data_IF_823387363174
#
_entry.id   IF_823387363174
#
_cell.length_a   1.000
_cell.length_b   1.000
_cell.length_c   1.000
_cell.angle_alpha   90.00
_cell.angle_beta   90.00
_cell.angle_gamma   90.00
#
_symmetry.space_group_name_H-M   'P 1'
#
loop_
_entity.id
_entity.type
_entity.pdbx_description
1 polymer ?
#
# COMPACT_ATOMS: atom_id res chain seq x y z
N UNK A 1 -11.93 13.39 -35.45
CA UNK A 1 -11.56 13.62 -34.21
C UNK A 1 -12.34 12.85 -32.82
N UNK A 2 -13.37 12.41 -33.14
CA UNK A 2 -14.32 11.31 -32.06
C UNK A 2 -14.09 10.13 -32.51
N UNK A 3 -14.27 9.83 -33.76
CA UNK A 3 -13.61 8.14 -34.31
C UNK A 3 -11.87 7.89 -34.54
N UNK A 4 -10.97 9.11 -33.72
CA UNK A 4 -9.63 8.89 -33.29
C UNK A 4 -9.19 8.49 -32.35
N UNK A 5 -10.06 9.05 -30.86
CA UNK A 5 -9.67 9.03 -29.83
C UNK A 5 -10.27 7.16 -29.53
N UNK A 6 -11.27 6.85 -30.44
CA UNK A 6 -12.41 5.71 -30.41
C UNK A 6 -10.92 4.61 -30.76
N UNK A 7 -10.33 4.49 -31.88
CA UNK A 7 -9.36 3.42 -32.06
C UNK A 7 -8.46 3.33 -31.46
N UNK A 8 -7.70 4.36 -30.51
CA UNK A 8 -6.72 4.07 -29.84
C UNK A 8 -6.84 4.06 -28.68
N UNK A 9 -8.27 4.42 -27.43
CA UNK A 9 -8.56 3.62 -26.70
C UNK A 9 -9.61 1.96 -27.03
N UNK A 10 -10.31 2.18 -28.00
CA UNK A 10 -10.14 0.84 -28.21
C UNK A 10 -9.17 -0.46 -28.18
N UNK A 11 -8.28 -0.01 -29.14
CA UNK A 11 -7.14 -1.11 -29.17
C UNK A 11 -6.49 -1.09 -27.36
N UNK A 12 -6.27 -0.15 -26.68
CA UNK A 12 -5.78 -0.17 -25.54
C UNK A 12 -6.69 -0.97 -24.67
N UNK A 13 -7.85 -1.08 -24.65
CA UNK A 13 -9.05 -1.68 -24.06
C UNK A 13 -8.55 -3.02 -24.42
N UNK A 14 -8.55 -3.39 -25.93
CA UNK A 14 -8.77 -4.93 -26.46
C UNK A 14 -7.30 -5.69 -25.66
N UNK A 15 -6.02 -4.91 -25.92
CA UNK A 15 -4.47 -5.47 -25.52
C UNK A 15 -5.13 -5.82 -23.82
N UNK A 16 -5.58 -4.59 -22.83
CA UNK A 16 -5.36 -4.54 -21.68
C UNK A 16 -6.54 -5.79 -21.05
N UNK A 17 -7.31 -6.35 -21.45
CA UNK A 17 -8.01 -7.95 -21.42
C UNK A 17 -7.34 -8.81 -21.70
N UNK A 18 -5.99 -8.63 -22.23
CA UNK A 18 -5.63 -10.26 -22.21
C UNK A 18 -4.93 -10.80 -21.44
N UNK A 19 -4.91 -12.11 -21.07
CA UNK A 19 -3.97 -12.82 -19.65
C UNK A 19 -2.60 -12.30 -19.67
N UNK A 20 -2.37 -11.71 -18.52
CA UNK A 20 -1.43 -11.13 -18.54
C UNK A 20 -0.76 -10.15 -18.87
N UNK A 21 -1.63 -9.05 -19.23
CA UNK A 21 -1.32 -7.85 -19.56
C UNK A 21 -2.04 -6.54 -18.44
N UNK A 22 -0.93 -5.74 -17.86
CA UNK A 22 -1.76 -4.76 -16.62
C UNK A 22 -1.77 -3.80 -17.17
N UNK A 23 -0.86 -3.07 -18.31
CA UNK A 23 -1.37 -1.83 -19.43
C UNK A 23 -0.95 -2.13 -20.36
N UNK A 24 -1.95 -1.35 -21.30
CA UNK A 24 -0.78 -0.80 -22.33
C UNK A 24 -1.41 0.35 -23.61
N UNK A 25 -0.94 1.05 -24.21
CA UNK A 25 -0.66 2.15 -24.75
C UNK A 25 -0.46 2.63 -26.11
N UNK A 26 -1.32 2.48 -26.67
CA UNK A 26 -0.99 2.83 -28.17
C UNK A 26 -1.05 4.22 -29.13
N UNK A 27 0.27 4.68 -29.75
CA UNK A 27 0.91 5.68 -29.71
C UNK A 27 0.61 6.03 -31.25
N UNK A 28 -0.05 7.01 -32.04
CA UNK A 28 -0.96 7.17 -33.03
C UNK A 28 0.73 8.75 -33.67
N UNK A 29 0.69 8.67 -35.06
CA UNK A 29 1.31 9.59 -35.21
C UNK A 29 -0.12 10.94 -36.25
N UNK A 30 0.91 12.27 -36.67
CA UNK A 30 -0.12 12.92 -37.27
C UNK A 30 -0.98 12.27 -38.40
N UNK A 31 -0.64 11.45 -38.65
CA UNK A 31 -1.71 10.74 -39.88
C UNK A 31 -2.24 9.63 -39.53
N UNK A 32 -2.54 9.36 -38.13
CA UNK A 32 -3.71 8.34 -37.68
C UNK A 32 -2.85 7.03 -37.89
N UNK A 33 -1.90 6.62 -38.01
CA UNK A 33 -1.39 5.20 -38.14
C UNK A 33 -0.71 4.98 -36.84
N UNK A 34 -0.58 3.86 -36.61
CA UNK A 34 0.01 3.17 -35.74
C UNK A 34 1.60 2.86 -35.58
N UNK A 35 2.34 4.05 -34.71
CA UNK A 35 3.92 3.79 -34.62
C UNK A 35 4.57 3.04 -33.99
N UNK A 36 3.72 3.03 -32.35
CA UNK A 36 4.26 1.98 -31.11
C UNK A 36 3.01 1.42 -30.50
N UNK A 37 2.49 0.87 -30.41
CA UNK A 37 1.88 -0.09 -28.70
C UNK A 37 3.33 -0.41 -27.53
N UNK A 38 3.16 -0.13 -26.78
CA UNK A 38 3.87 -0.42 -25.32
C UNK A 38 2.75 -1.11 -24.28
N UNK A 39 3.27 -2.41 -24.09
CA UNK A 39 2.75 -3.12 -22.99
C UNK A 39 3.37 -3.51 -22.22
N UNK A 40 3.03 -3.21 -21.15
CA UNK A 40 3.45 -3.69 -19.52
C UNK A 40 2.68 -4.68 -19.40
N UNK A 41 3.34 -6.11 -18.82
CA UNK A 41 3.01 -7.45 -18.82
C UNK A 41 3.48 -7.97 -17.27
N UNK A 42 2.83 -9.05 -16.49
CA UNK A 42 3.77 -10.19 -15.74
C UNK A 42 4.47 -10.99 -15.99
N UNK A 43 4.60 -12.05 -15.23
CA UNK A 43 5.57 -12.84 -15.41
C UNK A 43 4.67 -14.29 -15.99
N UNK A 44 3.26 -13.81 -15.88
CA UNK A 44 2.57 -15.65 -16.48
C UNK A 44 2.53 -16.07 -17.82
N UNK A 45 3.28 -14.93 -18.53
CA UNK A 45 3.46 -15.14 -19.73
C UNK A 45 4.85 -14.76 -20.75
N UNK A 46 5.15 -15.13 -21.29
CA UNK A 46 6.44 -15.18 -22.30
C UNK A 46 6.01 -13.79 -23.59
N UNK A 47 7.05 -12.71 -23.22
CA UNK A 47 7.11 -11.43 -24.40
C UNK A 47 6.51 -12.05 -25.99
N UNK A 48 7.36 -13.26 -26.09
CA UNK A 48 7.08 -13.30 -27.82
C UNK A 48 5.23 -14.08 -27.74
N UNK A 49 5.40 -15.00 -26.78
CA UNK A 49 3.36 -15.48 -26.47
C UNK A 49 2.50 -14.17 -26.68
N UNK A 50 2.81 -13.06 -25.74
CA UNK A 50 2.00 -12.12 -25.82
C UNK A 50 1.81 -11.60 -27.23
N UNK A 51 2.69 -11.05 -27.38
CA UNK A 51 2.88 -9.96 -29.08
C UNK A 51 2.07 -11.27 -29.89
N UNK A 52 2.27 -12.40 -29.44
CA UNK A 52 1.71 -13.01 -30.86
C UNK A 52 -0.41 -13.28 -30.33
N UNK A 53 -0.25 -13.03 -29.08
CA UNK A 53 -1.84 -13.38 -28.55
C UNK A 53 -2.46 -11.57 -29.08
N UNK A 54 -1.68 -10.47 -28.96
CA UNK A 54 -2.16 -9.37 -28.94
C UNK A 54 -2.11 -9.02 -30.60
N UNK A 55 -1.15 -9.39 -31.83
CA UNK A 55 -1.68 -10.08 -32.93
C UNK A 55 -2.58 -10.32 -33.38
N UNK A 56 -3.36 -11.33 -32.78
CA UNK A 56 -4.52 -12.56 -33.46
C UNK A 56 -5.47 -11.87 -32.53
N UNK A 57 -5.65 -11.27 -31.32
CA UNK A 57 -6.53 -10.83 -31.07
C UNK A 57 -7.13 -8.99 -31.61
N UNK A 58 -5.84 -8.26 -32.04
CA UNK A 58 -6.47 -7.55 -33.07
C UNK A 58 -7.09 -7.84 -34.25
N UNK A 59 -6.36 -8.67 -34.80
CA UNK A 59 -6.74 -9.05 -36.46
C UNK A 59 -8.28 -9.43 -36.00
N UNK A 60 -8.73 -10.50 -35.40
CA UNK A 60 -9.98 -11.09 -34.69
C UNK A 60 -10.78 -9.82 -34.55
N UNK A 61 -11.01 -8.74 -33.69
CA UNK A 61 -12.03 -7.84 -33.24
C UNK A 61 -12.08 -6.77 -34.49
N UNK A 62 -10.79 -5.93 -34.73
CA UNK A 62 -10.78 -4.97 -35.10
C UNK A 62 -10.04 -5.01 -36.78
N UNK A 63 -9.86 -6.31 -37.07
CA UNK A 63 -9.38 -6.69 -38.69
C UNK A 63 -7.93 -5.99 -38.52
N UNK A 64 -7.26 -5.56 -37.75
CA UNK A 64 -5.56 -4.82 -37.65
C UNK A 64 -4.57 -6.27 -37.93
N UNK A 65 -3.69 -5.92 -38.91
CA UNK A 65 -2.71 -6.22 -38.97
C UNK A 65 -1.60 -5.43 -38.56
N UNK A 66 -1.31 -5.97 -37.04
CA UNK A 66 0.11 -5.51 -36.62
C UNK A 66 1.38 -6.37 -36.68
N UNK A 67 2.47 -5.41 -37.18
CA UNK A 67 3.95 -5.83 -37.17
C UNK A 67 4.15 -5.52 -35.77
N UNK A 68 4.72 -6.86 -35.54
CA UNK A 68 5.67 -7.40 -34.00
C UNK A 68 6.86 -6.39 -33.75
N UNK A 69 7.05 -5.63 -34.48
CA UNK A 69 8.30 -4.90 -34.70
C UNK A 69 7.93 -3.64 -33.85
N UNK A 70 6.52 -3.43 -33.99
CA UNK A 70 6.13 -1.98 -33.12
C UNK A 70 5.46 -2.51 -32.08
N UNK A 71 5.20 -3.33 -31.26
CA UNK A 71 4.93 -4.14 -30.41
C UNK A 71 5.91 -4.21 -29.47
N UNK A 72 6.40 -3.34 -28.45
CA UNK A 72 7.15 -3.78 -27.23
C UNK A 72 6.36 -3.84 -25.93
N UNK A 73 7.28 -5.09 -25.14
CA UNK A 73 6.72 -5.55 -24.24
C UNK A 73 7.69 -5.74 -23.16
N UNK A 74 7.26 -4.97 -21.75
CA UNK A 74 8.03 -5.23 -21.02
C UNK A 74 7.33 -5.70 -19.66
N UNK A 75 7.83 -6.55 -18.90
CA UNK A 75 8.08 -7.52 -18.43
C UNK A 75 8.16 -6.66 -16.96
N UNK A 76 7.23 -6.99 -15.87
CA UNK A 76 6.58 -6.84 -14.40
C UNK A 76 6.45 -7.53 -13.38
N UNK A 77 7.49 -7.67 -12.24
CA UNK A 77 7.49 -8.84 -11.51
C UNK A 77 6.31 -8.91 -11.02
N UNK A 78 5.66 -9.39 -9.86
CA UNK A 78 4.50 -9.19 -8.96
C UNK A 78 4.54 -7.55 -8.21
N UNK A 79 5.96 -6.91 -7.67
CA UNK A 79 6.33 -6.07 -7.13
C UNK A 79 5.82 -4.96 -7.91
N UNK A 80 5.93 -4.78 -9.39
CA UNK A 80 5.84 -3.53 -10.24
C UNK A 80 5.09 -3.47 -10.70
N UNK A 81 3.49 -4.27 -10.18
CA UNK A 81 2.01 -3.76 -11.06
C UNK A 81 1.37 -2.91 -10.29
N UNK A 82 1.57 -2.51 -9.08
CA UNK A 82 1.28 -1.44 -8.77
C UNK A 82 1.02 0.06 -9.74
N UNK A 83 -0.02 0.12 -10.65
CA UNK A 83 0.06 1.67 -11.15
C UNK A 83 0.70 2.43 -10.98
N UNK A 84 1.79 3.44 -11.12
CA UNK A 84 2.18 4.50 -10.44
C UNK A 84 1.19 5.67 -10.46
N UNK A 85 0.26 5.77 -10.51
CA UNK A 85 -1.04 6.74 -9.60
C UNK A 85 -1.21 6.66 -8.38
N UNK A 86 0.02 6.97 -7.34
CA UNK A 86 -0.01 6.74 -5.93
C UNK A 86 0.20 5.23 -5.37
N UNK A 87 1.48 5.26 -4.70
CA UNK A 87 1.60 4.91 -3.70
C UNK A 87 0.06 5.40 -3.13
N UNK A 88 -0.70 4.60 -2.44
CA UNK A 88 -1.66 5.02 -1.43
C UNK A 88 -0.69 5.68 -0.22
N UNK A 89 -0.98 6.95 -0.24
CA UNK A 89 0.53 7.57 0.82
C UNK A 89 0.37 7.03 2.25
N UNK A 90 1.40 6.18 3.00
CA UNK A 90 1.76 5.91 3.78
C UNK A 90 1.16 6.75 5.13
N UNK A 91 0.54 5.73 5.58
CA UNK A 91 0.30 6.93 7.04
C UNK A 91 1.57 6.96 7.69
N UNK A 92 1.46 8.70 8.07
CA UNK A 92 2.32 8.94 8.98
C UNK A 92 1.99 9.63 9.96
N UNK A 93 2.60 9.84 11.07
CA UNK A 93 2.53 10.60 12.39
C UNK A 93 2.12 12.12 12.16
N UNK A 94 1.07 12.93 11.86
CA UNK A 94 1.05 14.61 12.09
C UNK A 94 1.27 14.82 13.23
N UNK A 95 0.70 14.27 14.34
CA UNK A 95 0.56 15.16 15.96
C UNK A 95 0.87 13.78 16.92
N UNK A 96 1.33 13.79 18.00
CA UNK A 96 0.84 13.24 18.94
C UNK A 96 1.12 14.46 20.22
N UNK A 97 -0.26 14.07 20.64
CA UNK A 97 -0.82 15.03 21.87
C UNK A 97 -0.90 14.33 23.17
N UNK A 98 -0.28 14.45 24.52
CA UNK A 98 -0.54 13.85 25.54
C UNK A 98 -0.87 15.42 26.08
N UNK A 99 -2.14 14.92 27.14
CA UNK A 99 -2.26 16.26 28.14
C UNK A 99 -2.38 15.06 29.83
N UNK A 100 -1.91 16.02 30.55
CA UNK A 100 -1.79 14.98 32.05
C UNK A 100 -2.63 16.13 32.82
N UNK A 101 -3.65 15.13 33.77
CA UNK A 101 -4.17 15.49 34.73
C UNK A 101 -3.67 15.16 36.14
N UNK A 102 -3.88 15.28 37.16
CA UNK A 102 -3.56 14.60 37.98
C UNK A 102 -3.52 13.31 38.36
N UNK A 103 -4.25 12.36 37.99
CA UNK A 103 -4.54 11.10 38.26
C UNK A 103 -4.51 10.22 36.37
N UNK A 104 -4.68 10.79 35.45
CA UNK A 104 -4.73 10.04 34.00
C UNK A 104 -4.17 10.76 32.96
N UNK A 105 -3.37 10.18 32.22
CA UNK A 105 -3.37 10.98 31.10
C UNK A 105 -4.17 10.60 30.21
N UNK A 106 -4.24 11.36 29.36
CA UNK A 106 -5.13 11.35 27.70
C UNK A 106 -3.80 11.88 26.65
N UNK A 107 -3.60 10.68 25.66
CA UNK A 107 -3.07 10.51 24.61
C UNK A 107 -3.93 10.46 23.69
N UNK A 108 -3.69 12.05 22.53
CA UNK A 108 -4.70 11.64 21.24
C UNK A 108 -3.50 11.65 20.27
N UNK A 109 -3.60 10.75 19.53
CA UNK A 109 -2.91 10.19 17.80
C UNK A 109 -3.59 10.75 16.86
N UNK A 110 -3.02 11.74 15.88
CA UNK A 110 -3.27 11.97 14.52
C UNK A 110 -2.45 11.46 13.41
N UNK A 111 -3.19 10.92 12.66
CA UNK A 111 -2.30 10.16 11.62
C UNK A 111 -3.10 10.87 10.30
N UNK A 112 -1.99 10.78 9.27
CA UNK A 112 -2.27 11.65 8.10
C UNK A 112 -2.06 10.31 6.41
N UNK A 113 -2.88 9.81 5.54
CA UNK A 113 -2.94 9.77 4.26
C UNK A 113 -3.51 10.50 3.57
N UNK A 114 -2.36 10.91 2.88
CA UNK A 114 -2.38 12.21 1.92
C UNK A 114 -3.19 13.23 2.71
N UNK A 115 -4.53 13.88 2.39
CA UNK A 115 -5.43 14.68 2.06
C UNK A 115 -6.55 14.15 3.53
N UNK A 116 -6.12 13.18 3.98
CA UNK A 116 -6.83 12.50 5.36
C UNK A 116 -6.39 12.41 6.25
N UNK A 117 -6.49 13.20 7.21
CA UNK A 117 -6.21 12.64 8.62
C UNK A 117 -7.83 12.01 9.47
N UNK A 118 -6.29 11.18 10.47
CA UNK A 118 -7.33 10.22 11.33
C UNK A 118 -7.30 10.56 12.70
N UNK A 119 -7.78 10.83 14.11
CA UNK A 119 -7.40 10.75 15.19
C UNK A 119 -7.86 9.72 15.81
N UNK A 120 -7.48 9.58 16.78
CA UNK A 120 -7.44 8.47 18.00
C UNK A 120 -6.84 8.61 19.10
N UNK A 121 -7.93 8.61 19.95
CA UNK A 121 -7.90 8.96 21.27
C UNK A 121 -7.35 7.78 22.74
N UNK A 122 -6.89 7.89 23.70
CA UNK A 122 -6.73 6.79 24.64
C UNK A 122 -6.33 7.87 25.85
N UNK A 123 -7.16 6.98 27.23
CA UNK A 123 -7.39 7.70 28.51
C UNK A 123 -6.18 6.35 29.50
N UNK A 124 -5.49 6.53 30.16
CA UNK A 124 -4.79 5.65 31.13
C UNK A 124 -4.40 6.42 32.17
N UNK A 125 -4.17 5.36 33.48
CA UNK A 125 -3.34 6.13 34.95
C UNK A 125 -1.87 6.64 34.32
N UNK A 126 -1.44 7.91 35.25
CA UNK A 126 -0.26 8.51 34.90
C UNK A 126 0.90 7.35 35.27
N UNK A 127 0.90 6.43 35.90
CA UNK A 127 1.91 5.97 36.73
C UNK A 127 2.49 4.50 35.53
N UNK A 128 3.61 4.80 35.64
CA UNK A 128 4.46 3.32 34.78
C UNK A 128 4.30 2.73 33.32
N UNK A 129 4.28 1.67 32.96
CA UNK A 129 4.43 1.51 31.66
C UNK A 129 3.26 1.31 31.03
N UNK A 130 2.43 1.85 31.50
CA UNK A 130 0.54 2.71 31.11
C UNK A 130 0.69 3.18 30.33
N UNK A 131 1.78 4.47 30.35
CA UNK A 131 2.26 5.42 29.48
C UNK A 131 2.03 5.31 28.11
N UNK A 132 3.24 4.22 28.17
CA UNK A 132 3.79 3.56 26.46
C UNK A 132 1.97 3.01 25.97
N UNK A 133 1.57 2.13 26.59
CA UNK A 133 0.42 1.66 26.50
C UNK A 133 -0.71 2.66 25.59
N UNK A 134 -0.65 3.76 26.45
CA UNK A 134 -2.04 4.93 26.21
C UNK A 134 -1.52 5.68 25.07
N UNK A 135 -0.33 5.14 24.42
CA UNK A 135 -0.34 6.07 23.37
C UNK A 135 -0.37 4.93 22.14
N UNK A 136 -0.27 3.94 22.12
CA UNK A 136 -0.52 2.67 21.37
C UNK A 136 -1.95 2.28 21.27
N UNK A 137 -2.50 2.41 22.33
CA UNK A 137 -3.86 2.50 21.94
C UNK A 137 -4.81 3.59 21.54
N UNK A 138 -4.14 4.51 21.31
CA UNK A 138 -4.53 6.20 20.58
C UNK A 138 -4.28 5.71 19.16
N UNK A 139 -2.86 5.26 19.01
CA UNK A 139 -2.65 4.82 17.73
C UNK A 139 -3.67 3.65 17.16
N UNK A 140 -3.78 2.71 17.69
CA UNK A 140 -4.94 1.96 17.29
C UNK A 140 -6.32 2.37 16.85
N UNK A 141 -6.72 3.55 17.96
CA UNK A 141 -8.14 4.12 17.81
C UNK A 141 -8.05 4.70 16.10
N UNK A 142 -6.95 5.43 16.08
CA UNK A 142 -6.59 6.42 14.93
C UNK A 142 -6.72 5.39 13.34
N UNK A 143 -5.98 4.63 13.59
CA UNK A 143 -5.90 3.08 12.48
C UNK A 143 -7.66 2.53 12.45
N UNK A 144 -8.45 2.57 13.21
CA UNK A 144 -9.56 1.62 13.13
C UNK A 144 -10.91 2.72 12.47
N UNK A 145 -10.13 3.94 12.47
CA UNK A 145 -10.91 5.47 12.13
C UNK A 145 -10.48 5.08 10.42
N UNK A 146 -8.94 4.80 10.49
CA UNK A 146 -8.58 4.79 9.27
C UNK A 146 -9.40 3.76 8.14
N UNK A 147 -9.62 2.57 8.69
CA UNK A 147 -9.70 1.54 8.14
C UNK A 147 -10.91 1.28 8.02
N UNK A 148 -12.14 1.85 9.01
CA UNK A 148 -13.44 1.18 8.80
C UNK A 148 -14.02 -0.15 10.16
N UNK A 149 -15.20 -0.28 10.26
CA UNK A 149 -15.57 -0.77 11.24
C UNK A 149 -15.39 -2.26 11.35
N UNK A 150 -15.24 -2.91 10.08
CA UNK A 150 -15.08 -4.04 10.06
C UNK A 150 -13.37 -4.71 10.31
N UNK A 151 -12.50 -3.67 10.47
CA UNK A 151 -11.30 -4.06 10.88
C UNK A 151 -11.11 -3.95 12.29
N UNK A 152 -10.98 -4.60 13.10
CA UNK A 152 -10.46 -5.19 14.47
C UNK A 152 -9.25 -4.99 14.84
N UNK A 153 -8.33 -4.19 15.80
CA UNK A 153 -7.12 -4.33 15.93
C UNK A 153 -7.05 -4.25 17.57
N UNK A 154 -6.20 -5.10 18.02
CA UNK A 154 -5.82 -5.65 19.42
C UNK A 154 -3.92 -5.57 19.76
N UNK A 155 -4.00 -4.87 20.59
CA UNK A 155 -2.52 -4.80 20.88
C UNK A 155 -1.70 -5.78 22.16
N UNK A 156 -1.45 -6.82 21.03
CA UNK A 156 -0.88 -8.21 22.25
C UNK A 156 0.21 -8.00 23.05
N UNK A 157 1.20 -7.36 22.42
CA UNK A 157 2.31 -7.36 23.08
C UNK A 157 2.95 -5.69 22.53
N UNK A 158 3.40 -4.71 23.69
CA UNK A 158 4.16 -3.95 23.72
C UNK A 158 5.71 -4.08 24.43
N UNK A 159 7.05 -4.12 24.06
CA UNK A 159 7.72 -4.28 24.67
C UNK A 159 9.14 -3.19 24.19
N UNK A 160 10.18 -2.64 25.19
CA UNK A 160 11.08 -1.88 25.03
C UNK A 160 12.23 -3.04 25.09
N UNK A 161 12.80 -3.14 23.95
CA UNK A 161 14.24 -4.07 23.93
C UNK A 161 15.77 -3.02 23.45
N UNK A 162 16.91 -3.30 23.88
CA UNK A 162 17.79 -2.95 23.65
C UNK A 162 18.38 -4.04 22.12
N UNK A 163 18.82 -3.11 20.78
CA UNK A 163 19.49 -4.06 19.43
C UNK A 163 20.74 -3.18 19.59
N UNK A 164 21.43 -3.86 19.41
CA UNK A 164 22.93 -2.74 18.70
C UNK A 164 23.01 -1.95 19.92
N UNK A 165 22.90 -0.99 20.75
CA UNK A 165 22.62 -0.25 21.60
C UNK A 165 21.63 0.71 21.37
N UNK A 166 20.32 0.40 20.75
CA UNK A 166 19.51 1.48 20.51
C UNK A 166 18.70 0.73 21.30
N UNK A 167 17.69 1.67 22.29
CA UNK A 167 15.99 1.47 22.40
C UNK A 167 15.52 1.41 21.68
N UNK A 168 14.59 -0.20 21.50
CA UNK A 168 13.63 -0.14 20.09
C UNK A 168 12.04 -0.45 20.81
N UNK A 169 11.47 -0.08 20.69
CA UNK A 169 9.96 -0.45 20.65
C UNK A 169 9.74 -1.62 19.69
N UNK A 170 8.87 -2.67 20.35
CA UNK A 170 8.64 -4.03 19.78
C UNK A 170 7.33 -3.86 19.99
N UNK A 171 6.29 -4.67 19.20
CA UNK A 171 5.15 -4.44 19.48
C UNK A 171 4.15 -5.60 18.39
N UNK A 172 3.18 -5.90 19.04
CA UNK A 172 2.52 -7.24 18.64
C UNK A 172 1.05 -6.70 18.35
N UNK A 173 0.74 -7.08 16.76
CA UNK A 173 -0.92 -6.09 16.84
C UNK A 173 -1.41 -7.32 16.14
N UNK A 174 -2.40 -7.86 17.05
CA UNK A 174 -3.95 -8.59 16.15
C UNK A 174 -4.85 -8.35 15.31
N UNK A 175 -5.04 -8.49 14.00
CA UNK A 175 -5.99 -7.96 13.11
C UNK A 175 -6.77 -8.68 12.60
N UNK A 176 -8.43 -8.28 12.77
CA UNK A 176 -9.16 -9.51 12.80
C UNK A 176 -9.71 -7.93 11.54
N UNK A 177 -9.83 -8.78 10.11
CA UNK A 177 -11.04 -8.45 8.82
C UNK A 177 -11.46 -9.28 7.94
N UNK A 178 -12.98 -8.72 7.46
CA UNK A 178 -13.46 -10.23 6.85
C UNK A 178 -13.35 -11.31 6.69
N UNK A 179 -12.32 -11.16 6.22
CA UNK A 179 -11.45 -12.24 5.11
C UNK A 179 -9.84 -12.86 5.91
N UNK A 180 -10.12 -12.87 6.62
CA UNK A 180 -8.90 -13.35 7.89
C UNK A 180 -8.71 -12.56 9.17
N UNK A 181 -7.67 -13.42 9.48
CA UNK A 181 -7.09 -12.98 10.89
C UNK A 181 -5.74 -12.91 10.69
N UNK A 182 -4.36 -11.81 10.84
CA UNK A 182 -3.50 -11.32 10.90
C UNK A 182 -3.11 -11.04 11.91
N UNK A 183 -1.65 -11.89 12.51
CA UNK A 183 -0.45 -11.38 13.16
C UNK A 183 0.40 -10.56 12.53
N UNK A 184 0.12 -8.89 13.39
CA UNK A 184 1.64 -8.06 12.83
C UNK A 184 2.77 -7.73 13.59
N UNK A 185 3.34 -7.49 12.84
CA UNK A 185 4.62 -7.05 14.50
C UNK A 185 5.38 -5.76 13.82
N UNK A 186 5.63 -5.36 14.66
CA UNK A 186 6.06 -3.88 14.50
C UNK A 186 7.26 -3.43 15.09
N UNK A 187 8.51 -2.77 14.58
CA UNK A 187 9.41 -2.62 15.24
C UNK A 187 10.29 -0.59 15.06
N UNK A 188 10.47 -0.24 16.21
CA UNK A 188 10.90 1.14 15.61
C UNK A 188 11.55 1.45 17.29
N UNK A 189 13.00 2.26 16.37
CA UNK A 189 13.72 2.96 17.61
C UNK A 189 13.88 4.12 17.77
N UNK A 190 13.60 4.32 19.57
CA UNK A 190 13.60 5.70 20.42
C UNK A 190 15.06 6.20 19.95
N UNK A 191 14.69 7.34 19.35
CA UNK A 191 16.93 7.92 19.23
C UNK A 191 16.56 8.93 20.75
N UNK A 192 16.27 8.63 21.52
CA UNK A 192 16.29 9.82 22.91
C UNK A 192 15.00 9.22 24.15
N UNK A 193 15.20 9.34 25.03
CA UNK A 193 13.69 8.54 25.95
C UNK A 193 13.04 9.47 26.36
N UNK A 194 12.89 10.82 25.32
CA UNK A 194 11.96 11.69 25.51
C UNK A 194 10.74 11.56 24.30
N UNK A 195 11.39 10.41 23.16
CA UNK A 195 10.48 10.19 21.97
C UNK A 195 10.05 8.67 22.11
N UNK A 196 10.16 8.06 23.40
CA UNK A 196 9.39 7.42 23.32
C UNK A 196 7.98 7.13 22.75
N UNK A 197 7.43 7.79 23.22
CA UNK A 197 5.90 7.60 23.14
C UNK A 197 5.60 7.92 21.39
N UNK A 198 6.73 8.79 20.40
CA UNK A 198 6.86 8.46 19.22
C UNK A 198 6.97 7.20 18.70
N UNK A 199 8.09 6.84 19.34
CA UNK A 199 8.89 5.12 18.88
C UNK A 199 7.42 3.94 19.12
N UNK A 200 6.45 4.24 20.21
CA UNK A 200 6.11 3.16 20.21
C UNK A 200 4.74 3.22 18.65
N UNK A 201 4.13 4.88 18.70
CA UNK A 201 3.42 4.89 17.41
C UNK A 201 3.80 4.23 16.42
N UNK A 202 5.34 4.42 16.19
CA UNK A 202 6.10 4.09 14.71
C UNK A 202 6.06 2.83 14.90
N UNK A 203 6.33 2.33 16.30
CA UNK A 203 6.40 0.88 16.32
C UNK A 203 4.99 0.01 15.67
N UNK A 204 3.85 0.39 16.04
CA UNK A 204 2.46 0.33 15.93
C UNK A 204 2.36 -0.13 13.90
N UNK A 205 2.55 1.78 13.61
CA UNK A 205 3.14 2.05 12.24
C UNK A 205 3.39 1.04 11.34
N UNK A 206 4.79 1.01 12.26
CA UNK A 206 5.93 -0.46 11.40
C UNK A 206 4.85 -1.86 11.22
N UNK A 207 4.07 -2.13 12.08
CA UNK A 207 3.07 -3.10 11.60
C UNK A 207 2.47 -3.35 11.27
N UNK A 208 1.85 -2.26 10.62
CA UNK A 208 0.70 -2.14 9.77
C UNK A 208 0.88 -1.27 8.47
N UNK A 209 2.19 -0.72 8.50
CA UNK A 209 2.72 0.03 6.90
C UNK A 209 3.26 -0.69 6.32
N UNK A 210 3.11 -2.35 6.70
CA UNK A 210 4.34 -3.14 5.58
C UNK A 210 4.30 -3.49 4.69
N UNK A 211 4.69 -3.05 3.32
CA UNK A 211 4.60 -3.34 2.04
C UNK A 211 4.93 -4.58 1.78
N UNK A 212 4.82 -5.74 2.33
CA UNK A 212 5.10 -6.93 1.62
C UNK A 212 3.91 -7.70 1.37
N UNK A 213 3.60 -7.94 0.06
CA UNK A 213 3.11 -9.74 0.03
C UNK A 213 3.49 -10.80 0.54
N UNK A 214 2.55 -11.07 1.85
CA UNK A 214 3.17 -12.59 2.16
C UNK A 214 3.63 -13.54 1.01
N UNK A 215 4.49 -13.89 1.29
CA UNK A 215 4.82 -15.13 0.35
C UNK A 215 3.79 -16.42 0.95
N UNK A 216 3.28 -16.91 0.41
CA UNK A 216 1.79 -17.98 0.75
C UNK A 216 2.83 -19.25 1.54
N UNK A 217 2.54 -19.34 2.52
CA UNK A 217 3.23 -20.50 3.22
C UNK A 217 2.53 -21.81 2.57
N UNK A 218 3.72 -22.53 2.07
CA UNK A 218 3.05 -23.78 1.48
C UNK A 218 3.42 -24.42 2.12
#
# INVERSE_FOLDING_TARGET
MQEIIDLQVELDQLISRLSGVVAARTVLNNDDSITEIHVLSDLSKSPKQLVRDIQSAAMAMLGLDLDYKMISVAQVGSHMLLPGKGSEPRLMIRRITLNLDSQNQDVTVVLARGDKTYEGHSRGPLHGKTRLHTAAYACLNALKACRGPECELTLLELKQIEIAGTTCCTTAVAMTEPFGDYMLYGIAPAASPEMEMHSVVMSVLSALNRPISRPKRT
#
